data_IF_543095414508
#
_entry.id   IF_543095414508
#
_cell.length_a   1.000
_cell.length_b   1.000
_cell.length_c   1.000
_cell.angle_alpha   90.00
_cell.angle_beta   90.00
_cell.angle_gamma   90.00
#
_symmetry.space_group_name_H-M   'P 1'
#
loop_
_entity.id
_entity.type
_entity.pdbx_description
1 polymer ?
#
# COMPACT_ATOMS: atom_id res chain seq x y z
N UNK A 1 4.54 32.07 -14.79
CA UNK A 1 4.49 31.12 -13.75
C UNK A 1 3.63 30.47 -13.20
N UNK A 2 3.78 29.21 -13.56
CA UNK A 2 2.97 28.07 -13.15
C UNK A 2 3.98 27.12 -13.01
N UNK A 3 3.58 26.64 -11.16
CA UNK A 3 3.95 25.71 -10.61
C UNK A 3 3.44 23.86 -10.96
N UNK A 4 3.90 23.45 -11.60
CA UNK A 4 2.86 21.92 -11.55
C UNK A 4 3.18 21.40 -10.50
N UNK A 5 2.68 20.94 -9.97
CA UNK A 5 2.28 19.83 -8.82
C UNK A 5 1.63 18.34 -9.42
N UNK A 6 2.83 17.68 -9.47
CA UNK A 6 2.77 16.40 -9.69
C UNK A 6 3.24 15.67 -8.82
N UNK A 7 2.28 15.49 -7.38
CA UNK A 7 2.56 14.86 -6.60
C UNK A 7 2.75 13.42 -6.34
N UNK A 8 3.36 12.57 -6.48
CA UNK A 8 3.03 10.88 -6.96
C UNK A 8 3.10 10.36 -5.18
N UNK A 9 1.72 9.76 -5.51
CA UNK A 9 1.29 8.87 -4.74
C UNK A 9 1.96 7.43 -4.64
N UNK A 10 3.77 7.59 -4.66
CA UNK A 10 4.80 6.17 -4.58
C UNK A 10 4.94 5.83 -3.46
N UNK A 11 4.63 6.69 -2.30
CA UNK A 11 5.64 6.54 -0.86
C UNK A 11 4.95 4.94 -0.10
N UNK A 12 3.84 4.58 -0.56
CA UNK A 12 2.79 3.32 0.04
C UNK A 12 2.84 2.01 -0.45
N UNK A 13 3.88 1.70 -1.27
CA UNK A 13 3.87 0.21 -1.84
C UNK A 13 5.49 -0.44 -1.35
N UNK A 14 6.07 0.40 -0.46
CA UNK A 14 7.66 -0.56 -0.13
C UNK A 14 7.21 -0.93 1.48
N UNK A 15 6.33 -0.66 1.75
CA UNK A 15 6.01 -1.36 3.08
C UNK A 15 5.40 -2.50 3.60
N UNK A 16 5.20 -3.48 2.33
CA UNK A 16 4.84 -4.94 2.63
C UNK A 16 6.00 -5.96 2.70
N UNK A 17 7.23 -5.88 2.19
CA UNK A 17 8.20 -6.64 2.28
C UNK A 17 9.21 -6.94 3.39
N UNK A 18 8.70 -6.39 4.30
CA UNK A 18 9.63 -6.76 5.24
C UNK A 18 9.02 -7.34 6.87
N UNK A 19 8.62 -8.28 6.99
CA UNK A 19 8.64 -9.04 7.92
C UNK A 19 7.57 -10.28 7.76
N UNK A 20 8.96 -11.45 8.31
CA UNK A 20 9.06 -12.92 7.78
C UNK A 20 8.72 -13.36 9.66
N UNK A 21 7.42 -13.46 10.01
CA UNK A 21 7.41 -14.40 11.50
C UNK A 21 7.11 -15.64 10.87
N UNK A 22 7.81 -17.16 11.24
CA UNK A 22 7.16 -18.20 11.28
C UNK A 22 6.48 -18.88 11.53
N UNK A 23 5.44 -19.31 11.59
CA UNK A 23 4.68 -20.19 12.23
C UNK A 23 4.06 -21.26 11.19
N UNK A 24 4.29 -21.91 10.30
CA UNK A 24 3.58 -22.92 9.48
C UNK A 24 5.08 -23.94 8.18
N UNK A 25 5.82 -24.79 8.95
CA UNK A 25 5.90 -25.96 8.23
C UNK A 25 6.57 -26.70 8.92
N UNK A 26 5.76 -28.66 8.79
CA UNK A 26 6.26 -29.02 8.73
C UNK A 26 5.70 -30.49 7.13
N UNK A 27 4.45 -29.58 6.81
CA UNK A 27 3.56 -30.15 6.19
C UNK A 27 4.14 -30.13 4.47
N UNK A 28 5.04 -28.90 3.76
CA UNK A 28 5.75 -29.19 2.45
C UNK A 28 6.82 -30.22 2.92
N UNK A 29 7.12 -30.80 3.30
CA UNK A 29 8.66 -31.82 2.45
C UNK A 29 8.36 -33.59 2.30
N UNK A 30 6.41 -33.79 2.91
CA UNK A 30 6.38 -34.61 2.32
C UNK A 30 5.38 -34.05 0.66
N UNK A 31 5.16 -33.46 0.30
CA UNK A 31 4.85 -33.41 -1.10
C UNK A 31 5.84 -33.61 -2.61
N UNK A 32 7.09 -33.17 -1.82
CA UNK A 32 8.31 -32.88 -2.88
C UNK A 32 8.61 -34.42 -3.44
N UNK A 33 8.56 -36.06 -2.33
CA UNK A 33 9.09 -36.67 -3.11
C UNK A 33 8.44 -37.78 -3.72
N UNK A 34 7.05 -37.31 -4.17
CA UNK A 34 7.00 -38.56 -5.67
C UNK A 34 6.42 -38.37 -6.87
N UNK A 35 7.90 -37.40 -7.38
CA UNK A 35 7.49 -36.84 -8.66
C UNK A 35 8.92 -37.39 -9.22
N UNK A 36 9.69 -38.20 -9.38
CA UNK A 36 10.49 -38.99 -10.08
C UNK A 36 9.73 -40.02 -10.57
N UNK A 37 9.31 -39.90 -11.76
CA UNK A 37 9.75 -41.10 -12.96
C UNK A 37 8.87 -40.72 -14.44
N UNK A 38 9.50 -40.45 -15.48
CA UNK A 38 9.43 -41.08 -16.94
C UNK A 38 8.12 -40.08 -18.09
N UNK A 39 8.59 -40.03 -18.64
CA UNK A 39 8.13 -39.41 -20.14
C UNK A 39 8.27 -40.45 -21.16
N UNK A 40 7.20 -40.45 -22.20
CA UNK A 40 6.37 -39.74 -23.44
C UNK A 40 5.06 -40.29 -23.56
N UNK A 41 4.63 -39.77 -24.54
CA UNK A 41 3.71 -39.59 -25.81
C UNK A 41 2.38 -39.87 -25.46
N UNK A 42 1.91 -38.74 -26.31
CA UNK A 42 0.84 -38.28 -27.49
C UNK A 42 -0.42 -38.56 -27.13
N UNK A 43 -1.18 -37.62 -27.75
CA UNK A 43 -2.64 -37.13 -27.81
C UNK A 43 -3.98 -37.88 -26.63
N UNK A 44 -3.95 -36.51 -25.53
CA UNK A 44 -5.40 -36.39 -25.88
C UNK A 44 -5.68 -35.34 -24.27
N UNK A 45 -5.47 -33.93 -25.56
CA UNK A 45 -5.60 -32.59 -25.12
C UNK A 45 -6.95 -31.99 -24.60
N UNK A 46 -7.50 -32.29 -23.51
CA UNK A 46 -8.01 -31.64 -22.69
C UNK A 46 -8.06 -32.62 -21.15
N UNK A 47 -7.04 -32.32 -20.19
CA UNK A 47 -7.35 -32.41 -18.96
C UNK A 47 -5.43 -32.74 -18.30
N UNK A 48 -5.24 -31.03 -17.90
CA UNK A 48 -4.05 -31.12 -16.76
C UNK A 48 -3.09 -29.87 -16.62
N UNK A 49 -3.94 -28.69 -16.41
CA UNK A 49 -2.87 -28.77 -15.07
C UNK A 49 -3.09 -27.09 -14.35
N UNK A 50 -4.04 -28.03 -12.67
CA UNK A 50 -4.36 -26.97 -11.83
C UNK A 50 -3.02 -26.43 -11.74
N UNK A 51 -2.16 -25.11 -12.36
CA UNK A 51 -2.18 -24.08 -11.57
C UNK A 51 -2.85 -23.66 -10.79
N UNK A 52 -2.61 -23.31 -9.62
CA UNK A 52 -3.73 -22.41 -8.87
C UNK A 52 -3.43 -21.39 -9.21
N UNK A 53 -4.90 -20.96 -9.60
CA UNK A 53 -4.87 -19.31 -10.13
C UNK A 53 -5.63 -18.81 -9.35
N UNK A 54 -4.54 -17.23 -9.71
CA UNK A 54 -4.71 -16.52 -8.96
C UNK A 54 -5.67 -15.42 -8.50
N UNK A 55 -6.08 -15.24 -7.17
CA UNK A 55 -7.42 -14.54 -6.96
C UNK A 55 -7.17 -13.40 -6.57
N UNK A 56 -8.31 -12.29 -6.28
CA UNK A 56 -7.97 -10.87 -6.10
C UNK A 56 -9.21 -10.94 -5.25
N UNK A 57 -9.33 -10.60 -3.93
CA UNK A 57 -10.22 -10.67 -2.93
C UNK A 57 -11.02 -11.87 -2.63
N UNK A 58 -10.05 -13.33 -3.01
CA UNK A 58 -10.94 -14.36 -2.92
C UNK A 58 -11.68 -14.88 -4.62
N UNK A 59 -11.75 -13.55 -5.19
CA UNK A 59 -12.41 -14.62 -6.64
C UNK A 59 -11.11 -14.59 -7.51
N UNK A 60 -11.58 -15.60 -8.24
CA UNK A 60 -10.27 -16.37 -9.02
C UNK A 60 -10.26 -14.77 -9.91
N UNK A 61 -8.92 -15.06 -10.92
CA UNK A 61 -8.91 -13.60 -11.73
C UNK A 61 -9.54 -13.49 -12.96
N UNK A 62 -10.32 -14.59 -13.29
CA UNK A 62 -11.02 -15.16 -14.50
C UNK A 62 -12.35 -14.42 -14.22
N UNK A 63 -12.86 -14.51 -13.25
CA UNK A 63 -14.09 -13.67 -13.07
C UNK A 63 -14.32 -12.20 -13.64
N UNK A 64 -12.97 -11.83 -13.06
CA UNK A 64 -12.73 -10.41 -13.14
C UNK A 64 -12.49 -10.59 -14.37
N UNK A 65 -12.38 -10.66 -15.65
CA UNK A 65 -12.11 -10.48 -16.90
C UNK A 65 -13.86 -10.89 -18.06
N UNK A 66 -14.61 -11.71 -17.35
CA UNK A 66 -15.82 -12.36 -17.65
C UNK A 66 -16.70 -10.99 -17.15
N UNK A 67 -16.62 -10.18 -16.24
CA UNK A 67 -17.40 -9.60 -16.15
C UNK A 67 -16.25 -8.04 -16.68
N UNK A 68 -16.68 -7.49 -18.20
CA UNK A 68 -16.39 -6.78 -18.29
C UNK A 68 -15.43 -5.36 -18.02
N UNK A 69 -14.61 -4.24 -18.30
CA UNK A 69 -14.02 -3.86 -17.99
C UNK A 69 -15.31 -2.78 -17.33
N UNK A 70 -14.74 -1.95 -16.00
CA UNK A 70 -15.06 -1.39 -14.61
C UNK A 70 -16.08 -0.30 -15.36
N UNK A 71 -17.05 -0.33 -15.69
CA UNK A 71 -18.79 0.58 -16.40
C UNK A 71 -18.58 1.45 -15.61
N UNK A 72 -18.15 2.81 -16.22
CA UNK A 72 -18.27 4.31 -15.94
C UNK A 72 -19.87 4.31 -16.24
N UNK A 73 -20.48 4.74 -15.25
CA UNK A 73 -21.75 5.67 -16.06
C UNK A 73 -21.44 7.09 -15.99
N UNK A 74 -21.31 7.86 -16.96
CA UNK A 74 -20.68 8.89 -17.36
C UNK A 74 -22.06 9.83 -16.94
N UNK A 75 -22.04 10.53 -15.48
CA UNK A 75 -22.94 11.83 -15.37
C UNK A 75 -21.74 12.87 -15.66
N UNK A 76 -21.51 13.71 -16.54
CA UNK A 76 -21.35 14.85 -17.07
C UNK A 76 -20.16 14.28 -17.81
N UNK A 77 -20.03 14.59 -18.55
CA UNK A 77 -19.55 14.75 -19.99
C UNK A 77 -18.26 16.01 -20.00
N UNK A 78 -17.26 15.43 -19.57
CA UNK A 78 -16.00 16.98 -19.73
C UNK A 78 -14.69 16.36 -19.82
N UNK A 79 -14.20 15.98 -20.84
CA UNK A 79 -12.99 16.07 -21.78
C UNK A 79 -11.56 15.20 -21.51
N UNK A 80 -11.12 14.52 -22.69
CA UNK A 80 -10.05 14.34 -23.44
C UNK A 80 -9.71 12.31 -23.30
N UNK A 81 -9.36 12.24 -24.62
CA UNK A 81 -8.80 10.65 -24.87
C UNK A 81 -7.04 10.52 -23.78
N UNK A 82 -6.83 11.08 -23.85
CA UNK A 82 -5.75 11.32 -23.02
C UNK A 82 -5.89 10.88 -21.30
N UNK A 83 -7.27 11.49 -20.55
CA UNK A 83 -7.10 10.18 -19.68
C UNK A 83 -7.80 9.09 -19.73
N UNK A 84 -8.33 8.35 -20.27
CA UNK A 84 -9.04 7.42 -20.97
C UNK A 84 -7.56 6.63 -21.33
N UNK A 85 -6.45 6.94 -21.90
CA UNK A 85 -5.60 6.13 -21.78
C UNK A 85 -4.39 6.19 -20.75
N UNK A 86 -4.72 6.84 -20.01
CA UNK A 86 -3.64 7.17 -18.46
C UNK A 86 -4.11 5.68 -17.40
N UNK A 87 -5.63 5.98 -17.61
CA UNK A 87 -6.25 4.93 -16.46
C UNK A 87 -6.01 3.29 -17.32
N UNK A 88 -6.23 3.29 -18.44
CA UNK A 88 -6.03 2.09 -18.74
C UNK A 88 -4.38 1.77 -18.81
N UNK A 89 -3.44 2.39 -18.98
CA UNK A 89 -2.04 1.93 -18.48
C UNK A 89 -1.75 1.98 -17.21
N UNK A 90 -2.45 2.16 -16.21
CA UNK A 90 -2.54 2.37 -14.83
C UNK A 90 -2.91 1.16 -14.38
N UNK A 91 -4.49 0.55 -14.81
CA UNK A 91 -4.43 -0.74 -15.02
C UNK A 91 -3.66 -2.09 -15.25
N UNK A 92 -2.71 -1.89 -16.84
CA UNK A 92 -1.86 -2.66 -16.63
C UNK A 92 -0.71 -3.14 -16.16
N UNK A 93 -0.97 -1.79 -15.40
CA UNK A 93 0.77 -1.60 -14.35
C UNK A 93 0.41 -2.79 -12.94
N UNK A 94 -0.90 -2.00 -12.91
CA UNK A 94 -1.24 -2.83 -11.80
C UNK A 94 -1.70 -4.95 -12.04
N UNK A 95 -1.61 -5.12 -13.01
CA UNK A 95 -1.66 -6.12 -13.08
C UNK A 95 -0.61 -6.81 -13.79
N UNK A 96 0.48 -6.02 -14.45
CA UNK A 96 2.09 -6.43 -14.35
C UNK A 96 2.74 -6.83 -12.92
N UNK A 97 2.56 -5.76 -12.27
CA UNK A 97 2.95 -6.00 -10.73
C UNK A 97 2.00 -7.17 -9.96
N UNK A 98 0.94 -7.28 -9.99
CA UNK A 98 0.24 -8.64 -9.53
C UNK A 98 1.20 -9.64 -10.18
N UNK A 99 1.33 -10.51 -11.66
CA UNK A 99 2.15 -11.36 -12.15
C UNK A 99 3.83 -11.24 -11.32
N UNK A 100 4.63 -10.00 -11.55
CA UNK A 100 5.52 -9.93 -10.66
C UNK A 100 5.81 -10.27 -9.03
N UNK A 101 4.79 -10.13 -8.42
CA UNK A 101 4.64 -10.72 -7.32
C UNK A 101 3.97 -12.11 -6.83
N UNK A 102 3.13 -12.58 -8.40
CA UNK A 102 3.25 -14.43 -8.14
C UNK A 102 4.77 -14.87 -8.70
N UNK A 103 5.52 -14.26 -8.96
CA UNK A 103 6.99 -14.66 -9.49
C UNK A 103 7.05 -14.87 -11.43
N UNK A 104 5.67 -14.49 -11.79
CA UNK A 104 5.91 -14.92 -13.16
C UNK A 104 6.30 -13.91 -14.10
N UNK A 105 7.29 -13.16 -13.87
CA UNK A 105 8.10 -12.45 -14.72
C UNK A 105 8.36 -11.93 -16.37
N UNK A 106 7.85 -13.05 -17.18
CA UNK A 106 8.08 -13.38 -18.31
C UNK A 106 6.80 -12.83 -18.95
N UNK A 107 5.82 -12.92 -17.75
CA UNK A 107 4.19 -11.97 -18.05
C UNK A 107 4.06 -10.86 -17.49
N UNK A 108 4.66 -11.01 -16.41
CA UNK A 108 4.56 -9.28 -16.04
C UNK A 108 5.58 -8.27 -16.88
N UNK A 109 6.50 -8.73 -17.73
CA UNK A 109 7.44 -7.84 -18.72
C UNK A 109 6.54 -7.86 -19.85
N UNK A 110 5.75 -9.01 -20.04
CA UNK A 110 5.24 -8.86 -21.33
C UNK A 110 3.62 -7.83 -21.04
N UNK A 111 3.35 -7.99 -19.79
CA UNK A 111 2.38 -7.01 -19.81
C UNK A 111 2.96 -5.82 -20.26
N UNK A 112 3.85 -5.27 -19.70
CA UNK A 112 4.28 -3.64 -19.73
C UNK A 112 4.37 -3.31 -21.22
N UNK A 113 4.25 -4.40 -22.17
CA UNK A 113 3.94 -3.78 -23.64
C UNK A 113 2.96 -3.08 -24.18
N UNK A 114 2.04 -3.27 -23.34
CA UNK A 114 0.95 -3.21 -23.67
C UNK A 114 0.38 -1.80 -23.10
N UNK A 115 1.29 -1.06 -22.35
CA UNK A 115 1.53 0.15 -21.77
C UNK A 115 1.83 1.41 -22.78
N UNK A 116 0.45 1.95 -23.85
CA UNK A 116 0.99 2.48 -24.74
C UNK A 116 1.02 4.39 -24.19
N UNK A 117 2.11 4.76 -24.39
CA UNK A 117 1.93 6.63 -24.67
C UNK A 117 2.33 7.30 -22.98
N UNK A 118 3.07 6.13 -21.61
CA UNK A 118 4.12 7.03 -21.08
C UNK A 118 5.03 6.13 -20.82
N UNK A 119 6.59 6.25 -21.46
CA UNK A 119 8.03 5.79 -20.98
C UNK A 119 7.94 6.07 -19.25
N UNK A 120 7.26 6.52 -18.90
CA UNK A 120 7.50 7.20 -17.76
C UNK A 120 7.00 6.08 -16.68
N UNK A 121 6.11 5.58 -17.03
CA UNK A 121 4.84 4.61 -16.51
C UNK A 121 5.54 2.88 -16.32
N UNK A 122 6.11 3.13 -17.75
CA UNK A 122 6.51 1.50 -17.90
C UNK A 122 7.62 1.04 -17.58
N UNK A 123 8.71 2.64 -17.46
CA UNK A 123 10.47 2.50 -16.88
C UNK A 123 10.39 2.18 -15.44
N UNK A 124 9.12 2.75 -14.74
CA UNK A 124 8.94 2.77 -13.21
C UNK A 124 8.78 1.33 -12.92
N UNK A 125 7.71 0.59 -13.58
CA UNK A 125 7.02 -0.39 -13.85
C UNK A 125 7.89 -2.04 -13.69
N UNK A 126 9.42 -1.33 -14.81
CA UNK A 126 10.20 -2.21 -15.29
C UNK A 126 11.57 -2.43 -14.13
N UNK A 127 11.79 -1.13 -13.74
CA UNK A 127 12.45 -1.03 -11.86
C UNK A 127 11.86 -1.80 -11.23
N UNK A 128 10.17 -1.49 -10.78
CA UNK A 128 9.95 -2.51 -9.81
C UNK A 128 10.21 -3.91 -9.98
N UNK A 129 9.69 -4.48 -11.50
CA UNK A 129 9.70 -6.04 -11.77
C UNK A 129 11.45 -6.45 -11.70
N UNK A 130 12.59 -5.58 -12.10
CA UNK A 130 13.71 -5.84 -12.04
C UNK A 130 14.40 -5.50 -10.54
N UNK A 131 13.42 -4.72 -9.82
CA UNK A 131 13.87 -5.02 -8.30
C UNK A 131 13.09 -6.37 -7.58
N UNK A 132 11.75 -7.17 -7.96
CA UNK A 132 11.58 -8.51 -7.76
C UNK A 132 12.59 -9.55 -8.22
N UNK A 133 13.17 -9.13 -9.67
CA UNK A 133 13.99 -10.68 -10.15
C UNK A 133 14.90 -10.66 -9.15
N UNK A 134 15.39 -9.59 -8.53
CA UNK A 134 16.69 -9.14 -8.06
C UNK A 134 16.78 -9.64 -6.37
N UNK A 135 15.32 -9.85 -6.05
CA UNK A 135 15.02 -10.81 -4.54
C UNK A 135 14.69 -11.71 -4.56
N UNK A 136 14.39 -12.35 -5.44
CA UNK A 136 14.43 -13.40 -6.09
C UNK A 136 15.67 -14.40 -6.74
N UNK A 137 16.68 -13.39 -6.23
CA UNK A 137 18.01 -14.29 -6.98
C UNK A 137 18.23 -14.05 -8.01
N UNK A 138 17.65 -13.70 -8.84
CA UNK A 138 17.46 -13.71 -10.30
C UNK A 138 18.55 -12.21 -10.78
N UNK A 139 19.66 -12.28 -10.50
CA UNK A 139 20.14 -10.72 -10.52
C UNK A 139 20.73 -10.68 -12.37
N UNK A 140 20.84 -11.49 -12.57
CA UNK A 140 21.10 -11.39 -14.17
C UNK A 140 20.22 -11.08 -14.96
N UNK A 141 19.62 -11.42 -14.87
CA UNK A 141 17.73 -11.52 -16.06
C UNK A 141 17.47 -9.78 -15.13
N UNK A 142 17.54 -9.74 -13.97
CA UNK A 142 17.50 -7.66 -13.38
C UNK A 142 18.10 -7.09 -14.02
N UNK A 143 19.40 -7.27 -14.38
CA UNK A 143 20.66 -6.82 -15.13
C UNK A 143 20.24 -6.83 -16.34
N UNK A 144 19.97 -7.81 -17.04
CA UNK A 144 19.27 -7.42 -18.48
C UNK A 144 18.47 -6.49 -18.14
N UNK A 145 16.94 -6.82 -17.57
CA UNK A 145 16.17 -5.64 -17.51
C UNK A 145 16.31 -4.15 -17.48
N UNK A 146 17.65 -3.79 -17.28
CA UNK A 146 17.91 -2.14 -17.17
C UNK A 146 18.07 -1.80 -18.44
N UNK A 147 18.91 -2.57 -19.52
CA UNK A 147 19.09 -2.83 -21.30
C UNK A 147 17.22 -1.66 -21.74
N UNK A 148 16.35 -2.97 -21.21
CA UNK A 148 15.20 -2.50 -21.32
C UNK A 148 14.31 -1.29 -21.18
N UNK A 149 14.92 -0.25 -19.97
CA UNK A 149 14.51 0.93 -19.25
C UNK A 149 15.42 1.95 -20.33
N UNK A 150 14.12 3.22 -20.67
CA UNK A 150 15.09 4.28 -21.27
C UNK A 150 15.54 5.17 -20.71
N UNK A 151 14.54 5.93 -19.94
CA UNK A 151 14.77 6.52 -19.23
C UNK A 151 16.88 6.80 -17.78
N UNK A 152 17.59 7.34 -17.95
CA UNK A 152 18.69 6.93 -17.33
C UNK A 152 18.67 7.20 -15.95
N UNK A 153 18.12 7.96 -15.07
CA UNK A 153 17.62 7.92 -13.98
C UNK A 153 16.54 6.60 -13.51
N UNK A 154 15.92 6.11 -13.85
CA UNK A 154 15.13 4.71 -13.56
C UNK A 154 16.40 3.52 -13.72
N UNK A 155 17.16 3.54 -14.75
CA UNK A 155 18.71 2.86 -15.30
C UNK A 155 18.97 2.44 -13.73
N UNK A 156 19.66 3.90 -13.06
CA UNK A 156 20.25 3.95 -12.49
C UNK A 156 19.50 3.26 -10.72
N UNK A 157 18.28 3.79 -10.68
CA UNK A 157 17.44 3.37 -9.82
C UNK A 157 17.56 1.94 -9.41
N UNK A 158 16.99 1.24 -10.75
CA UNK A 158 17.01 0.04 -10.91
C UNK A 158 18.55 -0.84 -10.57
N UNK A 159 19.71 -0.42 -11.34
CA UNK A 159 21.38 -0.55 -10.62
C UNK A 159 21.31 -0.77 -9.22
N UNK A 160 21.26 0.45 -8.81
CA UNK A 160 20.82 0.61 -7.13
C UNK A 160 20.14 -0.37 -6.50
N UNK A 161 18.74 -0.37 -6.92
CA UNK A 161 17.99 -1.90 -6.49
C UNK A 161 18.98 -3.29 -6.59
N UNK A 162 19.40 -3.09 -7.77
CA UNK A 162 20.19 -4.79 -7.58
C UNK A 162 21.01 -4.61 -6.58
N UNK A 163 22.00 -3.93 -6.59
CA UNK A 163 22.88 -3.43 -5.71
C UNK A 163 22.45 -3.90 -4.00
N UNK A 164 21.54 -3.29 -3.75
CA UNK A 164 20.97 -3.51 -2.47
C UNK A 164 20.78 -5.15 -2.00
N UNK A 165 20.03 -5.98 -3.10
CA UNK A 165 19.85 -6.97 -2.65
C UNK A 165 21.03 -7.85 -3.04
N UNK A 166 21.99 -7.58 -3.91
CA UNK A 166 23.20 -8.17 -3.61
C UNK A 166 23.87 -8.42 -2.12
N UNK A 167 23.74 -7.17 -1.52
CA UNK A 167 24.42 -6.66 -0.10
C UNK A 167 23.54 -7.51 0.78
N UNK A 168 22.51 -7.78 0.55
CA UNK A 168 21.25 -8.91 1.38
C UNK A 168 21.54 -10.20 1.17
N UNK A 169 22.12 -10.19 0.08
CA UNK A 169 22.53 -11.46 -0.41
C UNK A 169 23.72 -12.43 0.35
N UNK A 170 24.20 -11.44 0.68
CA UNK A 170 25.91 -11.49 1.45
C UNK A 170 27.17 -11.66 -0.06
N UNK A 171 26.77 -10.57 -0.87
CA UNK A 171 27.68 -10.67 -1.90
C UNK A 171 28.20 -9.04 -2.27
N UNK A 172 29.02 -8.68 -1.49
CA UNK A 172 29.71 -7.43 -1.14
C UNK A 172 30.22 -6.44 -1.87
N UNK A 173 31.14 -7.33 -2.90
CA UNK A 173 31.79 -7.09 -3.91
C UNK A 173 30.76 -6.74 -5.18
N UNK A 174 29.72 -7.57 -5.62
CA UNK A 174 28.77 -7.31 -6.65
C UNK A 174 28.01 -6.40 -6.00
N UNK A 175 27.69 -5.70 -5.24
CA UNK A 175 26.94 -4.73 -4.81
C UNK A 175 27.64 -3.25 -4.76
N UNK A 176 29.23 -3.38 -4.36
CA UNK A 176 29.56 -2.44 -4.74
C UNK A 176 30.04 -2.44 -5.75
N UNK A 177 30.36 -3.16 -6.80
CA UNK A 177 30.07 -2.53 -8.28
C UNK A 177 29.35 -2.17 -8.70
N UNK A 178 27.95 -2.95 -8.52
CA UNK A 178 26.80 -2.35 -8.72
C UNK A 178 26.30 -1.28 -8.66
N UNK A 179 26.67 -0.31 -7.20
CA UNK A 179 26.47 0.70 -6.82
C UNK A 179 27.56 1.96 -7.45
N UNK A 180 28.37 1.78 -7.61
CA UNK A 180 29.43 2.39 -8.54
C UNK A 180 28.75 2.95 -10.07
N UNK A 181 28.29 1.73 -10.41
CA UNK A 181 27.76 1.50 -12.13
C UNK A 181 26.18 2.66 -11.93
N UNK A 182 25.68 2.73 -11.06
CA UNK A 182 24.35 3.59 -10.83
C UNK A 182 25.01 4.49 -10.81
N UNK A 183 26.02 5.26 -10.04
CA UNK A 183 26.72 6.42 -9.48
C UNK A 183 26.81 7.28 -10.56
N UNK A 184 27.96 6.40 -11.58
CA UNK A 184 28.29 6.49 -12.60
C UNK A 184 27.24 7.18 -14.07
N UNK A 185 26.51 6.43 -13.88
CA UNK A 185 25.11 7.17 -15.01
C UNK A 185 24.49 8.15 -14.50
N UNK A 186 24.37 8.17 -13.06
CA UNK A 186 23.60 9.91 -12.32
C UNK A 186 24.70 10.52 -12.94
N UNK A 187 26.08 10.45 -13.26
CA UNK A 187 26.79 11.78 -13.74
C UNK A 187 26.49 12.31 -14.88
N UNK A 188 26.13 10.98 -16.04
CA UNK A 188 26.08 11.64 -17.09
C UNK A 188 24.95 11.71 -17.42
N UNK A 189 23.95 12.41 -16.29
CA UNK A 189 22.47 12.78 -16.68
C UNK A 189 22.53 14.01 -16.82
N UNK A 190 22.04 15.12 -17.92
CA UNK A 190 22.17 16.50 -18.27
C UNK A 190 21.23 17.02 -17.17
N UNK A 191 19.90 16.76 -16.83
CA UNK A 191 19.35 17.21 -15.91
C UNK A 191 19.57 17.64 -14.23
N UNK A 192 20.38 18.63 -13.89
CA UNK A 192 20.32 18.37 -12.56
C UNK A 192 19.22 18.04 -11.62
N UNK A 193 17.72 18.49 -11.46
CA UNK A 193 17.36 17.68 -10.64
C UNK A 193 16.46 16.36 -11.03
N UNK A 194 16.74 15.86 -12.04
CA UNK A 194 16.94 14.14 -12.48
C UNK A 194 18.04 13.40 -11.31
N UNK A 195 19.22 14.34 -11.72
CA UNK A 195 20.94 14.13 -10.95
C UNK A 195 20.34 14.07 -9.65
N UNK A 196 20.35 14.99 -8.46
CA UNK A 196 19.60 15.08 -7.72
C UNK A 196 18.12 13.68 -7.08
N UNK A 197 17.48 13.68 -7.67
CA UNK A 197 16.35 12.56 -7.55
C UNK A 197 16.97 10.99 -7.73
N UNK A 198 17.96 11.05 -8.60
CA UNK A 198 18.78 9.68 -9.14
C UNK A 198 19.40 9.63 -7.19
N UNK A 199 20.39 10.87 -7.13
CA UNK A 199 21.81 10.26 -5.98
C UNK A 199 20.71 9.82 -4.73
N UNK A 200 19.33 10.89 -4.50
CA UNK A 200 18.40 10.19 -3.63
C UNK A 200 18.06 8.88 -3.38
N UNK A 201 17.59 8.20 -4.39
CA UNK A 201 17.00 7.11 -4.71
C UNK A 201 18.18 6.19 -4.53
N UNK A 202 18.98 6.32 -5.10
CA UNK A 202 20.71 5.51 -4.31
C UNK A 202 20.97 5.71 -2.95
N UNK A 203 20.95 6.60 -2.60
CA UNK A 203 21.23 7.11 -1.03
C UNK A 203 20.24 6.29 -0.03
N UNK A 204 18.76 6.14 -0.92
CA UNK A 204 18.19 4.79 -0.05
C UNK A 204 18.31 3.68 0.20
N UNK A 205 19.01 2.60 -1.44
CA UNK A 205 19.22 1.56 -1.45
C UNK A 205 20.48 1.84 -0.63
N UNK A 206 21.71 2.61 -0.61
CA UNK A 206 22.92 2.33 0.01
C UNK A 206 22.13 2.15 2.34
N UNK A 207 21.32 2.82 2.02
CA UNK A 207 20.96 2.38 3.63
C UNK A 207 19.93 1.53 3.79
N UNK A 208 19.24 0.90 2.61
CA UNK A 208 18.83 -0.58 2.50
C UNK A 208 19.66 -1.72 2.47
N UNK A 209 20.96 -1.74 1.89
CA UNK A 209 21.75 -2.47 1.96
C UNK A 209 22.69 -2.29 3.59
N UNK A 210 22.74 -1.61 4.50
CA UNK A 210 22.94 -1.25 5.31
C UNK A 210 24.09 -0.05 5.47
N UNK A 211 24.45 0.39 4.68
CA UNK A 211 25.29 1.16 4.24
C UNK A 211 25.23 2.61 4.65
N UNK A 212 24.56 2.58 5.85
CA UNK A 212 24.52 4.12 6.09
C UNK A 212 25.42 5.28 5.69
N UNK A 213 26.65 4.83 6.44
CA UNK A 213 27.64 6.16 6.23
C UNK A 213 27.78 6.63 4.87
N UNK A 214 27.07 5.83 4.05
CA UNK A 214 27.46 5.80 2.28
C UNK A 214 25.91 6.76 1.99
N UNK A 215 25.28 6.24 2.19
CA UNK A 215 23.97 6.92 2.30
C UNK A 215 23.75 8.13 2.87
N UNK A 216 24.38 7.90 3.83
CA UNK A 216 24.14 10.01 4.39
C UNK A 216 25.23 10.34 4.18
N UNK A 217 26.73 9.94 3.46
CA UNK A 217 27.10 10.90 2.22
C UNK A 217 26.57 11.44 1.27
N UNK A 218 26.11 10.44 0.53
CA UNK A 218 25.25 10.71 -0.97
C UNK A 218 24.20 12.28 -0.34
N UNK A 219 23.66 12.08 0.61
CA UNK A 219 22.46 12.97 0.62
C UNK A 219 23.16 14.55 1.19
N UNK A 220 24.18 15.03 1.49
CA UNK A 220 24.93 15.41 1.09
C UNK A 220 25.62 16.45 0.01
N UNK A 221 24.90 15.74 -1.08
CA UNK A 221 25.39 16.29 -1.89
C UNK A 221 24.50 16.52 -3.01
N UNK A 222 23.36 16.36 -2.27
CA UNK A 222 21.66 16.85 -3.04
C UNK A 222 21.50 18.37 -2.78
N UNK A 223 21.62 19.10 -3.73
CA UNK A 223 21.63 20.37 -3.73
C UNK A 223 19.60 20.39 -3.80
N UNK A 224 18.63 20.04 -4.16
CA UNK A 224 17.59 20.03 -4.39
C UNK A 224 17.14 19.75 -3.26
N UNK A 225 15.65 21.00 -2.65
CA UNK A 225 14.94 21.22 -1.60
C UNK A 225 14.47 19.80 -1.45
N UNK A 226 13.47 19.31 -2.25
CA UNK A 226 12.55 18.32 -2.09
C UNK A 226 13.01 16.90 -2.50
N UNK A 227 14.40 17.00 -2.68
CA UNK A 227 14.84 14.69 -3.11
C UNK A 227 16.10 15.13 -1.49
N UNK A 228 16.29 16.17 -1.05
CA UNK A 228 16.93 16.09 -0.04
C UNK A 228 16.49 15.31 0.96
N UNK A 229 15.49 16.18 1.93
CA UNK A 229 14.61 15.38 2.90
C UNK A 229 13.62 14.20 2.23
N UNK A 230 13.76 13.93 0.91
CA UNK A 230 12.79 12.51 0.70
C UNK A 230 14.17 11.52 1.27
N UNK A 231 15.33 11.92 0.60
CA UNK A 231 16.03 10.83 1.01
C UNK A 231 16.98 10.66 2.03
N UNK A 232 16.84 12.05 3.17
CA UNK A 232 16.69 11.21 4.41
C UNK A 232 15.45 10.75 5.26
N UNK A 233 14.50 11.10 4.49
CA UNK A 233 12.99 10.02 5.30
C UNK A 233 13.28 8.81 4.62
N UNK A 234 13.51 8.30 3.66
CA UNK A 234 13.83 7.26 3.05
C UNK A 234 14.93 6.58 3.87
N UNK A 235 16.35 6.91 4.21
CA UNK A 235 17.08 6.23 5.57
C UNK A 235 16.37 5.85 6.48
N UNK A 236 15.57 7.02 7.26
CA UNK A 236 14.99 6.99 8.28
C UNK A 236 13.86 5.78 8.61
N UNK A 237 13.64 5.68 7.31
CA UNK A 237 12.76 4.84 7.17
C UNK A 237 13.48 3.05 7.04
N UNK A 238 14.32 3.11 6.53
CA UNK A 238 15.33 2.13 6.77
C UNK A 238 16.12 1.72 8.32
N UNK A 239 16.27 2.90 8.74
CA UNK A 239 17.02 2.67 10.37
C UNK A 239 15.36 1.68 10.90
N UNK A 240 14.42 2.37 11.05
CA UNK A 240 13.10 2.06 11.88
C UNK A 240 12.92 0.79 11.45
N UNK A 241 13.03 0.21 9.98
CA UNK A 241 12.90 -1.40 9.76
C UNK A 241 13.75 -2.31 10.56
N UNK A 242 15.18 -1.51 10.85
CA UNK A 242 15.93 -2.65 11.18
C UNK A 242 15.85 -2.32 13.01
N UNK A 243 15.44 -1.60 13.36
CA UNK A 243 15.05 -1.44 14.77
C UNK A 243 16.10 -0.38 15.11
N UNK A 244 16.66 0.46 14.76
CA UNK A 244 17.37 1.30 15.29
C UNK A 244 16.50 2.71 15.25
N UNK A 245 16.18 2.59 16.34
CA UNK A 245 15.34 3.60 16.72
C UNK A 245 15.75 5.38 17.28
N UNK A 246 16.82 5.08 18.08
CA UNK A 246 17.28 6.48 18.78
C UNK A 246 18.28 6.90 16.76
N UNK A 247 18.93 6.14 15.99
CA UNK A 247 19.14 6.76 14.29
C UNK A 247 18.28 7.23 14.02
N UNK A 248 17.16 6.31 13.52
CA UNK A 248 15.76 6.92 12.75
C UNK A 248 15.74 8.44 13.80
N UNK A 249 15.44 8.47 14.82
CA UNK A 249 14.50 9.72 15.38
C UNK A 249 15.07 10.55 15.58
N UNK A 250 16.62 10.83 15.53
CA UNK A 250 17.79 11.61 15.62
C UNK A 250 17.92 12.06 14.13
N UNK A 251 17.67 11.00 12.95
CA UNK A 251 17.70 11.62 11.56
C UNK A 251 16.70 12.67 11.31
N UNK A 252 15.29 11.88 11.99
CA UNK A 252 13.68 12.25 11.40
C UNK A 252 13.92 13.91 11.89
N UNK A 253 14.59 14.34 13.36
CA UNK A 253 14.77 15.38 13.58
C UNK A 253 15.52 16.56 12.80
N UNK A 254 16.52 16.15 11.93
CA UNK A 254 17.39 16.92 10.78
C UNK A 254 16.66 17.71 9.47
N UNK A 255 15.39 16.71 9.36
CA UNK A 255 14.24 17.16 8.09
C UNK A 255 13.51 18.26 8.57
N UNK A 256 13.69 19.26 7.35
CA UNK A 256 12.85 20.49 7.45
C UNK A 256 12.01 20.67 7.06
N UNK A 257 11.79 19.73 6.14
CA UNK A 257 10.09 20.29 5.72
C UNK A 257 9.29 18.97 6.03
N UNK A 258 8.07 19.68 6.33
CA UNK A 258 6.98 18.94 7.26
C UNK A 258 6.67 17.90 6.63
N UNK A 259 6.01 17.75 5.08
CA UNK A 259 5.19 16.24 4.61
C UNK A 259 6.39 15.41 5.10
N UNK A 260 7.88 15.04 4.48
CA UNK A 260 9.25 14.33 4.30
C UNK A 260 9.35 13.87 5.82
N UNK A 261 9.32 14.88 6.90
CA UNK A 261 9.36 15.04 8.83
C UNK A 261 8.22 13.94 8.74
N UNK A 262 7.08 14.60 8.96
CA UNK A 262 5.89 13.38 8.93
C UNK A 262 5.75 11.82 8.68
N UNK A 263 6.24 11.68 7.50
CA UNK A 263 6.82 10.35 6.41
C UNK A 263 7.58 9.62 7.56
N UNK A 264 8.41 10.19 7.63
CA UNK A 264 9.98 9.44 8.49
C UNK A 264 9.44 9.45 10.17
N UNK A 265 8.67 9.80 10.49
CA UNK A 265 8.19 10.03 11.98
C UNK A 265 7.38 8.95 11.88
N UNK A 266 6.23 8.75 10.74
CA UNK A 266 5.59 7.95 10.60
C UNK A 266 6.13 6.42 10.28
N UNK A 267 7.05 6.26 9.80
CA UNK A 267 7.54 4.77 9.35
C UNK A 267 8.27 4.45 11.01
N UNK A 268 8.89 5.77 11.75
CA UNK A 268 9.51 5.16 12.82
C UNK A 268 8.31 4.67 13.78
N UNK A 269 7.09 5.40 13.32
CA UNK A 269 6.00 4.74 14.36
C UNK A 269 5.36 3.16 14.11
N UNK A 270 5.62 2.81 13.27
CA UNK A 270 5.54 1.13 12.42
C UNK A 270 5.96 0.12 13.19
N UNK A 271 7.09 0.76 13.66
CA UNK A 271 8.22 -0.27 14.62
C UNK A 271 8.70 0.06 15.89
N UNK A 272 7.85 1.00 16.31
CA UNK A 272 8.26 1.80 17.26
C UNK A 272 7.37 0.54 18.36
N UNK A 273 8.33 0.48 19.53
CA UNK A 273 8.00 -0.02 21.00
C UNK A 273 7.14 1.04 21.67
N UNK A 274 6.48 0.78 22.70
CA UNK A 274 5.60 1.27 23.69
C UNK A 274 6.39 2.20 24.56
N UNK A 275 7.71 1.89 24.93
CA UNK A 275 8.64 2.44 25.39
C UNK A 275 8.80 3.62 24.63
N UNK A 276 9.21 3.65 23.52
CA UNK A 276 9.91 4.20 22.45
C UNK A 276 8.33 5.67 21.89
N UNK A 277 7.20 5.12 22.05
CA UNK A 277 6.33 6.15 21.16
C UNK A 277 5.96 7.28 22.49
N UNK A 278 5.88 7.76 23.56
CA UNK A 278 6.51 9.21 24.24
C UNK A 278 6.88 9.94 23.58
N UNK A 279 8.38 9.88 23.32
CA UNK A 279 9.28 10.50 22.66
C UNK A 279 9.32 10.15 21.28
N UNK A 280 8.53 9.69 20.51
CA UNK A 280 8.21 9.98 19.14
C UNK A 280 7.12 10.69 19.03
N UNK A 281 5.99 10.99 20.06
CA UNK A 281 5.05 12.30 20.23
C UNK A 281 5.78 13.12 20.41
N UNK A 282 6.81 13.28 21.33
CA UNK A 282 7.15 14.80 21.43
C UNK A 282 7.89 15.02 20.32
N UNK A 283 8.83 14.21 19.42
CA UNK A 283 9.29 14.79 18.30
C UNK A 283 8.21 15.24 17.15
N UNK A 284 7.19 14.37 17.35
CA UNK A 284 5.89 14.76 16.45
C UNK A 284 5.66 16.09 16.26
N UNK A 285 5.07 16.57 17.99
CA UNK A 285 4.92 17.72 18.11
C UNK A 285 5.41 19.04 17.69
N UNK A 286 6.68 18.91 17.19
CA UNK A 286 7.69 19.87 16.87
C UNK A 286 7.26 20.30 15.21
N UNK A 287 6.41 19.05 14.44
CA UNK A 287 6.24 19.22 13.02
C UNK A 287 5.34 20.94 13.20
N UNK A 288 5.58 22.02 12.72
CA UNK A 288 4.98 23.36 12.17
C UNK A 288 3.55 22.71 11.62
N UNK A 289 3.47 22.17 10.75
CA UNK A 289 2.32 22.03 9.64
C UNK A 289 1.17 21.02 10.27
N UNK A 290 0.38 21.77 10.83
CA UNK A 290 -0.79 20.84 11.70
C UNK A 290 -1.53 19.69 10.94
N UNK A 291 -1.81 19.73 9.49
CA UNK A 291 -2.15 18.71 8.79
C UNK A 291 -0.74 17.47 8.63
N UNK A 292 0.12 17.43 8.55
CA UNK A 292 1.33 16.94 8.87
C UNK A 292 1.63 16.58 10.01
N UNK A 293 1.37 17.07 11.23
CA UNK A 293 1.13 16.91 12.65
C UNK A 293 0.51 15.96 12.97
N UNK A 294 -1.24 15.92 12.53
CA UNK A 294 -1.80 15.24 13.08
C UNK A 294 -1.96 13.91 11.99
N UNK A 295 -1.64 13.44 10.67
CA UNK A 295 -1.02 12.59 10.24
C UNK A 295 0.01 11.57 10.91
N UNK A 296 0.81 12.30 11.28
CA UNK A 296 1.89 11.89 12.36
C UNK A 296 1.82 11.19 13.58
N UNK A 297 0.89 12.21 14.07
CA UNK A 297 -0.25 11.75 15.73
C UNK A 297 -1.03 10.61 15.54
N UNK A 298 -1.32 10.48 14.41
CA UNK A 298 -3.04 9.12 13.94
C UNK A 298 -1.89 8.37 13.89
N UNK A 299 -0.85 8.22 13.25
CA UNK A 299 -0.12 6.77 13.33
C UNK A 299 0.45 6.42 14.30
N UNK A 300 1.01 7.11 15.50
CA UNK A 300 1.09 6.83 16.51
C UNK A 300 0.10 6.49 17.30
N UNK A 301 -1.15 7.01 17.49
CA UNK A 301 -2.22 6.84 17.91
C UNK A 301 -2.63 5.43 17.92
N UNK A 302 -2.26 5.41 16.46
CA UNK A 302 -2.85 3.82 15.56
C UNK A 302 -1.74 2.36 16.63
N UNK A 303 -0.64 2.79 16.14
CA UNK A 303 0.91 2.23 16.86
C UNK A 303 0.24 2.38 18.58
N UNK A 304 -0.22 2.76 19.48
CA UNK A 304 -0.57 2.30 20.70
C UNK A 304 -1.99 1.02 20.83
N UNK A 305 -2.97 1.56 20.16
CA UNK A 305 -3.79 0.84 19.74
C UNK A 305 -3.35 -0.67 19.51
N UNK A 306 -2.59 -0.96 18.33
CA UNK A 306 -1.69 -2.02 18.30
C UNK A 306 -1.26 -2.78 19.15
N UNK A 307 -0.84 -2.22 19.88
CA UNK A 307 0.19 -2.37 21.26
C UNK A 307 -0.34 -2.61 22.63
N UNK A 308 -2.16 -2.50 22.37
CA UNK A 308 -2.78 -2.59 23.77
C UNK A 308 -3.05 -1.50 24.32
N UNK A 309 -2.37 -0.14 24.31
CA UNK A 309 -2.11 1.08 25.07
C UNK A 309 -2.83 1.54 24.74
N UNK A 310 -4.46 1.41 25.50
CA UNK A 310 -5.69 2.12 24.97
C UNK A 310 -5.78 3.84 25.54
N UNK A 311 -5.11 4.19 26.37
CA UNK A 311 -5.11 5.36 27.24
C UNK A 311 -4.74 5.93 26.07
N UNK A 312 -3.54 6.04 26.14
CA UNK A 312 -2.43 7.36 25.42
C UNK A 312 -2.95 7.06 23.80
N UNK A 313 -3.14 6.19 23.19
CA UNK A 313 -4.24 6.11 21.53
C UNK A 313 -5.27 7.11 22.24
N UNK A 314 -6.18 6.80 23.12
CA UNK A 314 -7.37 7.89 23.43
C UNK A 314 -7.14 9.48 23.25
N UNK A 315 -6.21 9.67 24.01
CA UNK A 315 -5.56 10.90 24.63
C UNK A 315 -5.00 10.87 22.76
N UNK A 316 -3.79 10.64 22.34
CA UNK A 316 -4.07 11.05 21.03
C UNK A 316 -4.68 11.08 19.70
N UNK A 317 -5.88 10.55 19.92
CA UNK A 317 -7.29 10.58 19.03
C UNK A 317 -7.67 11.98 19.16
N UNK A 318 -8.00 12.19 20.51
CA UNK A 318 -8.48 13.56 20.90
C UNK A 318 -7.16 14.82 20.36
N UNK A 319 -6.63 14.74 20.52
CA UNK A 319 -5.85 15.26 19.79
C UNK A 319 -5.59 15.88 18.80
N UNK A 320 -6.23 14.37 17.81
CA UNK A 320 -6.01 14.37 16.29
C UNK A 320 -7.44 14.90 15.92
N UNK A 321 -8.32 15.15 16.69
CA UNK A 321 -9.77 15.64 16.37
C UNK A 321 -9.51 17.01 16.86
N UNK A 322 -8.57 17.52 17.73
CA UNK A 322 -8.81 18.94 18.34
C UNK A 322 -7.81 19.76 17.04
N UNK A 323 -6.97 18.94 16.18
CA UNK A 323 -5.96 19.65 15.24
C UNK A 323 -6.88 19.47 13.71
N UNK A 324 -7.61 20.37 13.27
CA UNK A 324 -8.56 20.42 12.24
C UNK A 324 -8.52 21.71 11.22
N UNK A 325 -8.67 21.31 9.98
CA UNK A 325 -9.36 21.20 9.25
C UNK A 325 -9.64 19.68 8.21
N UNK A 326 -8.81 18.85 8.35
CA UNK A 326 -8.65 17.11 7.86
C UNK A 326 -8.52 16.36 9.31
N UNK A 327 -8.57 16.73 10.55
CA UNK A 327 -8.20 15.43 11.52
C UNK A 327 -9.36 14.58 11.79
N UNK A 328 -10.51 15.17 10.94
CA UNK A 328 -11.67 14.28 11.30
C UNK A 328 -11.56 12.88 9.82
N UNK A 329 -11.06 13.27 8.94
CA UNK A 329 -10.57 11.99 7.67
C UNK A 329 -9.88 10.94 8.29
N UNK A 330 -9.12 11.08 9.85
CA UNK A 330 -8.29 10.16 10.22
C UNK A 330 -8.92 9.39 10.99
N UNK A 331 -9.80 10.02 11.98
CA UNK A 331 -10.44 9.34 12.81
C UNK A 331 -11.17 8.06 12.64
N UNK A 332 -11.97 7.93 11.58
CA UNK A 332 -12.70 6.51 11.14
C UNK A 332 -11.20 5.33 10.78
N UNK A 333 -10.61 5.67 10.56
CA UNK A 333 -9.12 4.59 10.92
C UNK A 333 -9.09 3.97 12.28
N UNK A 334 -8.45 5.25 12.94
CA UNK A 334 -8.42 4.90 14.11
C UNK A 334 -9.35 4.25 15.19
N UNK A 335 -10.51 4.96 14.90
CA UNK A 335 -11.59 4.44 15.62
C UNK A 335 -11.93 2.62 15.26
N UNK A 336 -11.49 2.46 14.26
CA UNK A 336 -11.79 1.19 13.11
C UNK A 336 -10.71 0.15 13.72
N UNK A 337 -9.17 1.00 14.61
CA UNK A 337 -8.42 0.04 14.70
C UNK A 337 -8.79 -0.62 16.24
N UNK A 338 -9.50 -0.15 17.01
CA UNK A 338 -9.85 0.02 18.71
C UNK A 338 -11.11 -1.20 18.44
N UNK A 339 -12.10 -1.00 17.52
CA UNK A 339 -12.94 -2.34 17.54
C UNK A 339 -11.97 -3.33 16.68
N UNK A 340 -10.97 -3.19 16.07
CA UNK A 340 -10.53 -4.63 15.75
C UNK A 340 -9.37 -4.99 16.61
N UNK A 341 -8.97 -4.33 17.98
CA UNK A 341 -8.47 -4.94 19.02
C UNK A 341 -9.39 -5.12 20.14
N UNK A 342 -11.05 -5.41 19.71
CA UNK A 342 -11.80 -5.72 20.72
C UNK A 342 -12.65 -4.85 21.77
N UNK A 343 -12.17 -3.29 21.43
CA UNK A 343 -12.43 -2.40 22.30
C UNK A 343 -13.36 -1.26 21.95
N UNK A 344 -14.50 -2.05 21.38
CA UNK A 344 -15.77 -1.61 21.21
C UNK A 344 -16.33 -0.46 21.70
N UNK A 345 -16.39 -0.47 23.47
CA UNK A 345 -17.28 0.71 23.99
C UNK A 345 -16.56 1.66 23.93
N UNK A 346 -14.99 2.10 23.78
CA UNK A 346 -14.27 3.18 23.52
C UNK A 346 -14.15 3.43 22.13
N UNK A 347 -14.18 2.38 21.24
CA UNK A 347 -14.78 3.41 19.86
C UNK A 347 -15.83 3.94 19.51
N UNK A 348 -17.20 3.24 20.23
CA UNK A 348 -17.85 3.87 20.41
C UNK A 348 -18.14 5.39 21.16
N UNK A 349 -17.34 5.47 22.22
CA UNK A 349 -17.46 6.49 22.82
C UNK A 349 -16.27 7.86 22.19
N UNK A 350 -15.32 7.22 21.70
CA UNK A 350 -14.33 8.60 20.49
C UNK A 350 -15.33 8.79 19.05
N UNK A 351 -16.21 7.84 18.71
CA UNK A 351 -16.83 8.19 17.23
C UNK A 351 -18.40 9.24 17.93
N UNK A 352 -18.82 9.02 19.30
CA UNK A 352 -19.57 10.22 19.10
C UNK A 352 -19.50 11.27 19.89
N UNK A 353 -17.99 11.53 20.48
CA UNK A 353 -17.12 12.93 20.75
C UNK A 353 -16.83 13.65 19.49
N UNK A 354 -17.19 13.22 18.15
CA UNK A 354 -16.47 13.70 16.71
C UNK A 354 -17.71 14.72 16.22
N UNK A 355 -17.36 15.64 16.57
CA UNK A 355 -17.99 16.87 15.99
C UNK A 355 -18.35 17.18 15.06
N UNK A 356 -18.12 16.49 13.86
CA UNK A 356 -18.08 16.82 12.22
C UNK A 356 -19.04 15.50 12.32
N UNK A 357 -20.50 15.66 11.67
CA UNK A 357 -21.50 14.64 11.73
C UNK A 357 -21.22 14.20 10.79
N UNK A 358 -21.01 14.45 9.85
CA UNK A 358 -20.18 14.07 8.49
C UNK A 358 -19.22 12.85 8.72
N UNK A 359 -18.66 13.00 9.01
CA UNK A 359 -16.88 11.92 9.79
C UNK A 359 -17.63 11.10 10.96
N UNK A 360 -18.36 11.59 11.66
CA UNK A 360 -19.17 10.44 13.14
C UNK A 360 -20.27 9.49 12.05
N UNK A 361 -20.75 9.72 10.99
CA UNK A 361 -21.18 9.22 10.30
C UNK A 361 -20.47 8.00 9.13
N UNK A 362 -19.51 8.81 8.75
CA UNK A 362 -18.44 7.47 8.23
C UNK A 362 -17.70 6.76 8.77
N UNK A 363 -17.45 6.94 10.66
CA UNK A 363 -17.05 6.75 11.41
C UNK A 363 -17.90 5.22 11.96
N UNK A 364 -19.49 5.08 12.44
CA UNK A 364 -20.32 4.63 12.54
C UNK A 364 -20.59 3.43 11.51
N UNK A 365 -20.48 3.73 10.58
CA UNK A 365 -20.93 3.11 9.43
C UNK A 365 -19.53 2.10 9.12
N UNK A 366 -17.96 2.60 9.79
CA UNK A 366 -17.21 1.69 9.18
C UNK A 366 -16.78 0.71 10.10
N UNK A 367 -17.26 1.23 11.84
CA UNK A 367 -17.18 0.96 13.04
C UNK A 367 -18.41 -0.68 12.82
N UNK A 368 -19.24 -0.03 12.15
CA UNK A 368 -20.49 -1.31 11.62
C UNK A 368 -20.31 -2.80 10.78
N UNK A 369 -19.22 -1.70 9.67
CA UNK A 369 -18.78 -2.75 8.65
C UNK A 369 -17.54 -3.88 9.76
N UNK A 370 -16.66 -3.18 10.44
CA UNK A 370 -15.65 -3.99 11.39
C UNK A 370 -16.54 -5.42 12.16
N UNK A 371 -17.09 -4.64 13.27
CA UNK A 371 -18.25 -5.40 13.92
C UNK A 371 -18.94 -6.74 12.90
N UNK A 372 -19.43 -6.76 11.96
CA UNK A 372 -19.97 -7.61 10.64
C UNK A 372 -18.48 -8.86 10.18
N UNK A 373 -17.74 -7.63 10.39
CA UNK A 373 -16.12 -8.51 9.97
C UNK A 373 -15.70 -9.87 10.94
N UNK A 374 -15.81 -9.35 11.90
CA UNK A 374 -15.65 -10.12 13.54
C UNK A 374 -16.98 -11.15 13.34
N UNK A 375 -17.68 -11.16 13.03
CA UNK A 375 -19.09 -12.06 13.30
C UNK A 375 -19.77 -11.88 13.98
N UNK A 376 -19.88 -10.28 14.51
CA UNK A 376 -20.32 -9.89 15.29
C UNK A 376 -22.08 -8.92 14.78
N UNK A 377 -22.93 -10.09 13.65
CA UNK A 377 -23.70 -9.39 12.84
C UNK A 377 -24.50 -8.48 13.43
N UNK A 378 -25.53 -8.79 14.92
CA UNK A 378 -26.12 -8.01 15.52
C UNK A 378 -25.81 -6.94 15.79
N UNK A 379 -25.02 -6.61 16.69
CA UNK A 379 -24.20 -5.59 16.78
C UNK A 379 -24.21 -4.48 16.07
N UNK A 380 -23.48 -5.15 14.65
CA UNK A 380 -23.16 -4.58 13.87
C UNK A 380 -24.77 -3.63 12.82
N UNK A 381 -25.51 -4.49 12.55
CA UNK A 381 -26.92 -4.35 12.84
C UNK A 381 -27.71 -3.06 13.75
N UNK A 382 -27.60 -3.57 14.91
CA UNK A 382 -27.93 -2.05 16.09
C UNK A 382 -27.58 -1.14 15.83
N UNK A 383 -25.93 -0.87 15.37
CA UNK A 383 -25.24 0.00 15.36
C UNK A 383 -25.70 0.51 14.06
N UNK A 384 -26.31 0.13 13.24
CA UNK A 384 -26.27 0.68 11.93
C UNK A 384 -27.86 1.32 11.99
N UNK A 385 -28.66 0.53 12.87
CA UNK A 385 -30.26 1.09 13.07
C UNK A 385 -29.65 2.85 13.81
N UNK A 386 -28.94 2.77 14.58
CA UNK A 386 -29.02 3.64 15.58
C UNK A 386 -27.89 4.88 14.72
N UNK A 387 -27.67 4.94 13.82
CA UNK A 387 -27.15 5.80 12.67
C UNK A 387 -28.94 7.13 12.66
N UNK A 388 -28.45 8.15 12.58
CA UNK A 388 -29.50 9.07 12.32
C UNK A 388 -29.26 9.43 10.78
N UNK A 389 -28.72 9.42 10.13
CA UNK A 389 -28.28 10.40 9.10
C UNK A 389 -28.82 8.64 7.82
N UNK A 390 -29.50 9.23 7.20
CA UNK A 390 -30.03 8.08 6.56
C UNK A 390 -28.85 7.15 4.93
N UNK A 391 -28.33 8.18 4.95
CA UNK A 391 -27.29 7.98 3.93
C UNK A 391 -25.77 6.96 4.20
N UNK A 392 -25.28 7.54 5.76
CA UNK A 392 -24.73 6.65 6.49
C UNK A 392 -25.01 5.45 7.10
N UNK A 393 -26.33 5.52 7.67
CA UNK A 393 -26.94 4.33 7.74
C UNK A 393 -27.35 3.15 6.57
N UNK A 394 -27.69 3.75 5.65
CA UNK A 394 -27.76 2.95 3.96
C UNK A 394 -26.61 2.23 3.95
N UNK A 395 -24.90 3.10 3.92
CA UNK A 395 -24.26 2.56 3.97
C UNK A 395 -23.50 1.26 4.75
N UNK A 396 -23.92 1.73 6.01
CA UNK A 396 -23.24 0.85 6.77
C UNK A 396 -24.45 -0.83 6.84
N UNK A 397 -26.00 -0.66 6.11
CA UNK A 397 -26.54 -1.69 6.16
C UNK A 397 -25.82 -2.02 4.94
N UNK A 398 -25.29 -1.95 3.61
CA UNK A 398 -24.62 -2.51 2.61
C UNK A 398 -23.55 -3.04 3.65
N UNK A 399 -22.38 -2.75 4.21
CA UNK A 399 -21.50 -3.17 3.72
C UNK A 399 -21.51 -4.08 5.08
N UNK A 400 -22.54 -4.19 6.14
CA UNK A 400 -22.53 -5.82 6.70
C UNK A 400 -23.54 -6.62 5.94
N UNK A 401 -24.61 -6.29 4.73
CA UNK A 401 -25.04 -7.30 3.76
C UNK A 401 -23.28 -7.71 3.04
N UNK A 402 -22.55 -6.95 2.41
CA UNK A 402 -21.54 -7.83 1.99
C UNK A 402 -21.04 -8.66 2.63
N UNK A 403 -20.58 -7.99 3.98
CA UNK A 403 -20.05 -9.23 4.79
C UNK A 403 -20.24 -10.67 5.26
N UNK A 404 -21.80 -10.42 5.32
CA UNK A 404 -22.49 -11.28 5.10
C UNK A 404 -22.55 -12.40 4.02
N UNK A 405 -22.57 -11.85 2.78
CA UNK A 405 -22.26 -12.54 1.52
C UNK A 405 -20.85 -13.02 1.28
N UNK A 406 -19.63 -12.42 2.24
CA UNK A 406 -18.45 -13.01 1.73
C UNK A 406 -18.44 -14.24 2.71
N UNK A 407 -19.19 -14.70 3.80
CA UNK A 407 -19.30 -15.71 5.06
C UNK A 407 -20.38 -16.87 4.18
N UNK A 408 -20.76 -16.19 2.91
CA UNK A 408 -21.52 -17.83 2.47
C UNK A 408 -23.08 -17.21 3.35
N UNK A 409 -23.49 -16.22 3.72
CA UNK A 409 -24.83 -15.90 4.57
C UNK A 409 -25.70 -14.79 3.89
N UNK A 410 -26.14 -16.04 2.66
CA UNK A 410 -26.77 -15.19 0.95
C UNK A 410 -27.86 -14.92 1.59
N UNK A 411 -29.07 -15.34 2.44
CA UNK A 411 -30.60 -14.79 2.62
C UNK A 411 -30.52 -13.94 3.58
N UNK A 412 -29.01 -13.76 4.61
CA UNK A 412 -29.27 -12.73 5.73
C UNK A 412 -28.48 -11.53 4.99
N UNK A 413 -28.02 -11.64 3.76
CA UNK A 413 -27.81 -10.39 3.02
C UNK A 413 -28.76 -10.27 2.17
N UNK A 414 -29.39 -10.53 1.51
CA UNK A 414 -30.69 -10.60 0.77
C UNK A 414 -31.71 -9.77 1.73
N UNK A 415 -31.94 -10.12 2.62
CA UNK A 415 -33.02 -9.49 3.41
C UNK A 415 -32.46 -8.40 4.17
N UNK A 416 -31.23 -8.35 4.58
CA UNK A 416 -31.00 -6.80 5.13
C UNK A 416 -30.97 -5.76 4.08
N UNK A 417 -30.66 -6.22 2.25
CA UNK A 417 -30.61 -5.43 1.19
C UNK A 417 -32.05 -4.72 1.15
N UNK A 418 -33.02 -5.75 1.48
CA UNK A 418 -34.45 -5.53 1.32
C UNK A 418 -35.20 -4.44 2.25
N UNK A 419 -34.12 -4.29 3.34
CA UNK A 419 -34.94 -3.29 4.12
C UNK A 419 -34.10 -1.69 4.08
N UNK A 420 -32.95 -1.65 2.84
CA UNK A 420 -32.69 -0.47 2.39
C UNK A 420 -33.40 0.41 1.63
N UNK A 421 -33.97 1.86 1.56
CA UNK A 421 -35.12 2.28 0.84
C UNK A 421 -35.07 2.48 -0.25
N UNK A 422 -35.92 2.39 -1.60
CA UNK A 422 -35.57 2.63 -3.00
C UNK A 422 -35.06 3.82 -3.53
N UNK A 423 -35.19 5.06 -2.61
CA UNK A 423 -34.83 6.03 -3.24
C UNK A 423 -32.76 6.23 -3.16
N UNK A 424 -32.73 5.17 -2.78
CA UNK A 424 -30.43 5.41 -3.23
C UNK A 424 -30.75 4.31 -4.30
N UNK A 425 -31.36 4.97 -5.34
CA UNK A 425 -31.36 4.66 -6.96
C UNK A 425 -30.04 3.62 -7.27
N UNK A 426 -29.35 4.92 -7.30
CA UNK A 426 -27.87 4.28 -8.06
C UNK A 426 -27.09 3.33 -7.38
N UNK A 427 -26.98 3.29 -6.12
CA UNK A 427 -26.27 2.26 -5.70
C UNK A 427 -26.91 0.86 -5.81
N UNK A 428 -28.82 0.84 -5.33
CA UNK A 428 -29.12 -0.25 -5.80
C UNK A 428 -28.85 -0.84 -7.44
N UNK A 429 -28.44 -0.45 -8.06
CA UNK A 429 -28.34 -0.74 -9.86
C UNK A 429 -26.90 -1.23 -9.52
N UNK A 430 -26.24 -0.25 -8.94
CA UNK A 430 -24.82 -0.88 -8.97
C UNK A 430 -24.47 -2.15 -8.02
N UNK A 431 -25.29 -2.55 -7.36
CA UNK A 431 -25.26 -3.99 -6.41
C UNK A 431 -25.49 -4.81 -7.31
N UNK A 432 -26.94 -4.77 -8.20
CA UNK A 432 -27.29 -6.04 -9.08
C UNK A 432 -26.55 -5.89 -10.60
N UNK A 433 -26.07 -4.84 -11.26
CA UNK A 433 -25.44 -4.70 -12.51
C UNK A 433 -23.70 -5.52 -12.10
N UNK A 434 -23.27 -5.18 -10.78
CA UNK A 434 -21.99 -5.98 -10.60
C UNK A 434 -21.34 -6.57 -9.58
N UNK A 435 -21.88 -6.78 -8.33
CA UNK A 435 -22.26 -7.58 -7.15
C UNK A 435 -22.24 -9.02 -7.32
N UNK A 436 -23.59 -9.27 -8.09
CA UNK A 436 -24.38 -10.28 -8.34
C UNK A 436 -24.22 -11.20 -8.98
N UNK A 437 -23.53 -10.69 -10.20
CA UNK A 437 -22.77 -11.73 -11.48
C UNK A 437 -21.64 -12.32 -10.68
N UNK A 438 -20.43 -11.40 -9.77
CA UNK A 438 -19.18 -11.56 -9.21
C UNK A 438 -19.58 -12.60 -7.84
N UNK A 439 -20.97 -13.17 -7.56
CA UNK A 439 -21.36 -14.00 -6.52
C UNK A 439 -21.90 -14.76 -6.81
N UNK A 440 -22.73 -14.34 -8.36
CA UNK A 440 -22.72 -15.60 -8.61
C UNK A 440 -21.71 -16.77 -9.43
N UNK A 441 -20.85 -16.26 -10.37
CA UNK A 441 -19.65 -16.69 -10.80
C UNK A 441 -18.63 -17.52 -9.78
N UNK A 442 -18.79 -17.25 -8.19
CA UNK A 442 -18.19 -17.28 -7.19
C UNK A 442 -18.50 -18.93 -6.32
N UNK A 443 -19.93 -19.39 -7.19
CA UNK A 443 -20.77 -20.53 -6.81
C UNK A 443 -20.86 -21.41 -7.49
N UNK A 444 -20.36 -21.22 -8.77
CA UNK A 444 -19.40 -22.30 -10.14
C UNK A 444 -18.23 -22.61 -10.08
#
# INVERSE_FOLDING_TARGET
MKKSFSCFKIACLELILLVGSCAATPKIEQLLAQQRQVTPNVQNSTKKSLQTEPKLRGIPLACYVRVGPLGFLPSSASSSASMLAADQSTEWAEIALAYAKAKQFPSAIATTKKMDNYHYIKDTILVEIGGMYAAAGQYTKAKQLVNSIERGDDKSQLLARIASKYAKAGKPQQASQTFMQALRLTRTLDAKLMRDGAIAAIAIEYASAGQYKQALQLTKTIKDQSDKPQALAGIVTQYALTGQFDQALNLAKTIGDNYYKSQALESIAESAKVSQLAQLTQVTQTIKDDTYKAVSLAKIARRYVALGNFDQAAKLTQMVDAINPYGDAMLPDIIADYVTAGKFDQALQLANSMKDEYWQGETMVKIAQKYAAAGKFEEAVRLADSINSVESKTQALKAIASEYAKTGQYDRALALVGTVPPAATEAYEAIQAQFIPLLKCAKT
#
